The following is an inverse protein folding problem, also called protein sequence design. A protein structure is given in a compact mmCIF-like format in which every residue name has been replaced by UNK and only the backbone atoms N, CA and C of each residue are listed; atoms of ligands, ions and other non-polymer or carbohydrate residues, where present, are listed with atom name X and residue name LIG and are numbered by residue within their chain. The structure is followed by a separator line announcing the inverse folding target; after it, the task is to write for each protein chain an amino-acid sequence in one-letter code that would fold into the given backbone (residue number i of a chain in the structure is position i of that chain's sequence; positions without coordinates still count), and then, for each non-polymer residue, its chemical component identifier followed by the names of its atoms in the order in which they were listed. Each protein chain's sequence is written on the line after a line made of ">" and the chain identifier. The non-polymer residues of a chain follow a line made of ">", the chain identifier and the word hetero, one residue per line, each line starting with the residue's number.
data_IF_276639266699
#
_entry.id   IF_276639266699
#
_cell.length_a   1.000
_cell.length_b   1.000
_cell.length_c   1.000
_cell.angle_alpha   90.00
_cell.angle_beta   90.00
_cell.angle_gamma   90.00
#
_symmetry.space_group_name_H-M   'P 1'
#
loop_
_entity.id
_entity.type
_entity.pdbx_description
1 polymer ?
#
# COMPACT_ATOMS: atom_id res chain seq x y z
N UNK A 1 -13.20 -15.27 3.12
CA UNK A 1 -12.18 -14.79 2.92
C UNK A 1 -12.44 -13.08 2.73
N UNK A 2 -12.03 -12.59 3.05
CA UNK A 2 -12.09 -10.72 3.47
C UNK A 2 -11.86 -10.09 2.29
N UNK A 3 -11.11 -10.03 1.18
CA UNK A 3 -11.21 -9.56 -0.12
C UNK A 3 -12.28 -10.11 -1.05
N UNK A 4 -12.86 -11.14 -1.07
CA UNK A 4 -13.98 -11.88 -1.23
C UNK A 4 -15.09 -11.32 -0.78
N UNK A 5 -14.99 -10.60 0.15
CA UNK A 5 -16.51 -10.14 0.98
C UNK A 5 -16.59 -8.52 0.38
N UNK A 6 -15.33 -7.89 0.22
CA UNK A 6 -15.37 -6.92 0.42
C UNK A 6 -15.41 -6.49 -1.37
N UNK A 7 -15.06 -7.40 -2.22
CA UNK A 7 -15.45 -7.26 -3.64
C UNK A 7 -17.03 -7.32 -4.05
N UNK A 8 -17.51 -8.32 -3.38
CA UNK A 8 -18.91 -8.83 -3.50
C UNK A 8 -19.51 -7.99 -2.92
N UNK A 9 -19.61 -7.17 -1.95
CA UNK A 9 -20.09 -6.11 -1.74
C UNK A 9 -20.20 -4.78 -2.77
N UNK A 10 -18.67 -4.81 -3.23
CA UNK A 10 -18.77 -3.67 -4.23
C UNK A 10 -19.30 -3.82 -5.84
N UNK A 11 -19.46 -4.78 -6.37
CA UNK A 11 -19.89 -5.76 -6.99
C UNK A 11 -21.60 -5.67 -6.89
N UNK A 12 -22.09 -5.82 -5.94
CA UNK A 12 -23.46 -6.09 -5.27
C UNK A 12 -23.97 -4.20 -5.19
N UNK A 13 -23.11 -3.18 -4.85
CA UNK A 13 -23.95 -2.10 -4.29
C UNK A 13 -22.98 -0.68 -5.14
N UNK A 14 -22.38 -1.15 -5.56
CA UNK A 14 -20.95 0.09 -6.14
C UNK A 14 -19.60 0.54 -5.15
N UNK A 15 -19.13 1.36 -5.48
CA UNK A 15 -18.36 1.80 -4.62
C UNK A 15 -16.82 1.46 -5.30
N UNK A 16 -15.63 1.80 -4.38
CA UNK A 16 -14.23 1.11 -4.19
C UNK A 16 -13.42 0.65 -3.27
N UNK A 17 -12.76 -0.19 -3.42
CA UNK A 17 -11.50 -0.49 -2.21
C UNK A 17 -10.31 -0.36 -2.93
N UNK A 18 -9.00 0.79 -1.64
CA UNK A 18 -7.83 0.59 -1.32
C UNK A 18 -7.00 0.22 -0.64
N UNK A 19 -6.29 -0.76 -1.40
CA UNK A 19 -5.76 -1.52 -0.55
C UNK A 19 -3.81 -1.05 -0.44
N UNK A 20 -3.40 -0.68 0.88
CA UNK A 20 -2.22 -0.04 0.87
C UNK A 20 -1.72 -1.07 1.58
N UNK A 21 -0.34 -1.77 1.68
CA UNK A 21 0.23 -2.30 2.47
C UNK A 21 2.09 -2.72 2.04
N UNK A 22 2.82 -3.20 3.19
CA UNK A 22 3.96 -3.45 2.74
C UNK A 22 3.85 -4.84 1.88
N UNK A 23 4.70 -5.38 0.73
CA UNK A 23 4.13 -6.71 0.34
C UNK A 23 4.93 -6.64 -1.28
N UNK A 24 4.55 -7.91 -1.82
CA UNK A 24 5.15 -8.04 -3.09
C UNK A 24 4.23 -8.41 -4.10
N UNK A 25 4.22 -7.65 -5.52
CA UNK A 25 3.71 -7.84 -6.87
C UNK A 25 3.05 -9.35 -6.95
N UNK A 26 4.17 -9.54 -7.24
CA UNK A 26 4.39 -11.34 -7.48
C UNK A 26 4.32 -11.89 -6.61
N UNK A 27 3.24 -13.01 -6.42
CA UNK A 27 3.51 -14.29 -5.22
C UNK A 27 4.93 -15.22 -5.61
N UNK A 28 5.33 -15.49 -4.67
CA UNK A 28 6.73 -16.45 -4.81
C UNK A 28 7.19 -17.13 -3.80
N UNK A 29 8.23 -18.04 -3.04
CA UNK A 29 8.61 -18.72 -2.32
C UNK A 29 9.13 -17.99 -1.85
N UNK A 30 9.21 -17.92 -0.01
CA UNK A 30 9.88 -17.22 0.69
C UNK A 30 9.03 -16.88 2.04
N UNK A 31 10.19 -16.70 3.30
CA UNK A 31 9.42 -16.67 4.78
C UNK A 31 9.49 -15.29 4.65
N UNK A 32 7.95 -14.79 4.98
CA UNK A 32 7.75 -12.88 5.37
C UNK A 32 7.66 -12.68 6.86
N UNK A 33 7.45 -13.91 7.46
CA UNK A 33 7.07 -13.72 8.76
C UNK A 33 8.13 -13.22 9.66
N UNK A 34 7.33 -12.12 10.82
CA UNK A 34 8.87 -11.34 10.93
C UNK A 34 8.03 -10.81 12.15
N UNK A 35 9.03 -10.58 13.31
CA UNK A 35 8.58 -9.96 14.53
C UNK A 35 9.27 -8.61 14.41
N UNK A 36 8.17 -7.78 15.19
CA UNK A 36 8.95 -6.27 15.40
C UNK A 36 8.56 -5.99 16.92
N UNK A 37 9.38 -5.04 17.26
CA UNK A 37 9.21 -4.90 18.84
C UNK A 37 10.56 -3.71 18.61
N UNK A 38 9.91 -2.39 19.25
CA UNK A 38 10.63 -0.99 19.56
C UNK A 38 11.37 -0.57 18.11
N UNK A 39 10.27 -1.17 16.64
CA UNK A 39 11.04 -0.33 15.78
C UNK A 39 12.18 -1.33 15.07
N UNK A 40 12.55 -2.84 15.75
CA UNK A 40 13.52 -3.07 15.48
C UNK A 40 13.00 -4.95 15.26
N UNK A 41 13.51 -5.61 14.17
CA UNK A 41 13.39 -6.98 14.35
C UNK A 41 13.92 -7.68 15.01
N UNK A 42 12.81 -9.07 15.70
CA UNK A 42 12.80 -9.55 16.88
C UNK A 42 12.69 -10.99 16.33
N UNK A 43 12.92 -11.77 17.73
CA UNK A 43 12.68 -13.50 17.64
C UNK A 43 10.95 -13.39 17.81
N UNK A 44 10.20 -13.99 16.49
CA UNK A 44 9.21 -14.26 16.46
C UNK A 44 8.66 -14.93 17.64
N UNK A 45 9.22 -16.03 18.26
CA UNK A 45 9.00 -16.96 19.61
C UNK A 45 9.68 -16.28 20.61
N UNK A 46 10.37 -15.25 20.77
CA UNK A 46 11.16 -15.11 22.04
C UNK A 46 10.45 -14.02 23.26
N UNK A 47 9.27 -13.49 22.66
CA UNK A 47 8.03 -12.67 23.41
C UNK A 47 6.64 -13.01 22.87
N UNK A 48 6.26 -14.01 23.20
CA UNK A 48 4.44 -14.44 23.09
C UNK A 48 3.70 -13.35 23.63
N UNK A 49 2.72 -12.62 22.89
CA UNK A 49 1.49 -11.68 23.27
C UNK A 49 2.64 -10.33 23.37
N UNK A 50 3.86 -9.71 23.26
CA UNK A 50 4.68 -8.69 23.52
C UNK A 50 5.35 -8.61 21.95
N UNK A 51 5.37 -9.31 20.97
CA UNK A 51 5.65 -8.64 19.74
C UNK A 51 4.78 -8.65 18.46
N UNK A 52 5.02 -7.58 17.82
CA UNK A 52 4.07 -7.62 16.34
C UNK A 52 4.59 -8.92 15.68
N UNK A 53 3.75 -9.49 15.27
CA UNK A 53 4.02 -10.30 14.62
C UNK A 53 3.21 -9.78 12.97
N UNK A 54 4.08 -9.88 11.98
CA UNK A 54 3.89 -9.44 10.64
C UNK A 54 4.41 -9.89 9.49
N UNK A 55 3.99 -10.02 8.44
CA UNK A 55 3.82 -10.67 7.20
C UNK A 55 3.53 -10.22 5.86
N UNK A 56 4.70 -9.89 4.47
CA UNK A 56 4.21 -9.13 3.46
C UNK A 56 2.97 -9.87 2.79
N UNK A 57 1.67 -9.06 2.91
CA UNK A 57 0.74 -9.09 1.84
C UNK A 57 1.03 -9.59 -0.13
N UNK A 58 0.51 -10.57 -0.26
CA UNK A 58 0.85 -11.34 -1.55
C UNK A 58 -0.71 -10.44 -2.48
N UNK A 59 -0.12 -9.06 -2.80
CA UNK A 59 -0.98 -8.40 -3.32
C UNK A 59 -1.21 -9.36 -4.96
N UNK A 60 -0.64 -10.11 -5.67
CA UNK A 60 -0.45 -11.03 -6.52
C UNK A 60 -2.50 -12.16 -6.22
N UNK A 61 -2.09 -12.75 -5.25
CA UNK A 61 -3.32 -13.35 -5.00
C UNK A 61 -4.36 -12.78 -4.71
N UNK A 62 -4.26 -11.26 -3.86
CA UNK A 62 -5.50 -10.27 -3.58
C UNK A 62 -6.01 -10.56 -4.76
N UNK A 63 -5.20 -9.92 -5.88
CA UNK A 63 -5.76 -9.51 -6.91
C UNK A 63 -6.59 -10.48 -8.38
N UNK A 64 -6.35 -11.95 -8.00
CA UNK A 64 -6.82 -12.95 -8.76
C UNK A 64 -8.03 -13.26 -7.62
N UNK A 65 -7.81 -12.99 -6.92
CA UNK A 65 -9.55 -13.60 -5.69
C UNK A 65 -10.29 -12.07 -6.02
N UNK A 66 -9.78 -10.98 -6.05
CA UNK A 66 -10.68 -10.07 -6.31
C UNK A 66 -11.49 -10.19 -7.85
N UNK A 67 -10.82 -10.32 -8.63
CA UNK A 67 -11.03 -10.78 -10.40
C UNK A 67 -11.80 -12.05 -10.06
N UNK A 68 -11.63 -12.82 -9.42
CA UNK A 68 -12.59 -14.37 -9.57
C UNK A 68 -13.76 -14.05 -8.65
N UNK A 69 -13.86 -13.16 -8.04
CA UNK A 69 -15.22 -12.39 -7.63
C UNK A 69 -16.29 -11.40 -8.34
N UNK A 70 -15.16 -11.09 -9.29
CA UNK A 70 -16.04 -10.33 -10.34
C UNK A 70 -16.28 -8.77 -9.71
N UNK A 71 -15.02 -8.24 -9.11
CA UNK A 71 -14.16 -7.11 -9.15
C UNK A 71 -13.51 -6.49 -10.27
N UNK A 72 -13.43 -5.22 -10.90
CA UNK A 72 -12.63 -4.91 -11.28
C UNK A 72 -11.17 -4.15 -10.78
N UNK A 73 -10.05 -5.07 -10.91
CA UNK A 73 -8.69 -4.61 -10.19
C UNK A 73 -7.89 -3.65 -11.19
N UNK A 74 -7.17 -2.74 -10.04
CA UNK A 74 -6.28 -1.67 -10.61
C UNK A 74 -4.80 -1.59 -9.92
N UNK A 75 -4.06 -2.18 -10.47
CA UNK A 75 -2.83 -2.21 -9.90
C UNK A 75 -2.41 -3.61 -9.76
N UNK A 76 -1.51 -4.18 -8.70
CA UNK A 76 -0.71 -3.37 -7.49
C UNK A 76 -0.33 -3.04 -8.99
N UNK A 77 0.39 -1.68 -8.08
CA UNK A 77 1.37 -0.97 -8.14
C UNK A 77 2.17 -0.42 -6.83
N UNK A 78 3.96 -0.33 -6.94
CA UNK A 78 4.46 0.47 -5.42
C UNK A 78 3.47 1.87 -5.21
N UNK A 79 3.87 2.02 -3.80
CA UNK A 79 3.34 3.15 -3.31
C UNK A 79 4.21 4.77 -3.88
N UNK A 80 5.47 4.16 -4.61
CA UNK A 80 6.23 5.54 -5.37
C UNK A 80 4.99 5.99 -6.55
N UNK A 81 4.96 5.26 -7.23
CA UNK A 81 4.49 5.05 -8.85
C UNK A 81 3.02 5.87 -8.09
N UNK A 82 2.55 5.06 -7.07
CA UNK A 82 0.61 5.21 -7.53
C UNK A 82 1.22 6.83 -6.67
N UNK A 83 1.87 7.33 -5.39
CA UNK A 83 1.90 8.60 -4.97
C UNK A 83 2.22 10.13 -6.24
N UNK A 84 3.26 9.41 -6.81
CA UNK A 84 3.76 10.00 -8.02
C UNK A 84 2.50 10.36 -8.90
N UNK A 85 1.73 9.62 -9.63
CA UNK A 85 0.66 9.79 -10.53
C UNK A 85 -0.50 10.55 -9.81
N UNK A 86 -0.49 10.09 -8.41
CA UNK A 86 -1.52 11.40 -8.32
C UNK A 86 -1.22 13.12 -7.61
N UNK A 87 0.04 12.89 -7.96
CA UNK A 87 1.09 14.27 -7.40
C UNK A 87 1.76 14.47 -6.43
N UNK A 88 1.90 13.58 -5.51
CA UNK A 88 2.63 14.38 -4.37
C UNK A 88 3.96 15.59 -4.49
N UNK A 89 4.71 14.77 -5.34
CA UNK A 89 5.86 15.97 -5.30
C UNK A 89 4.92 17.43 -5.79
N UNK A 90 4.16 17.71 -6.61
CA UNK A 90 3.64 18.62 -6.81
C UNK A 90 2.97 19.55 -5.54
N UNK A 91 2.51 18.93 -4.68
CA UNK A 91 1.56 19.12 -4.07
C UNK A 91 2.84 19.41 -2.44
N UNK A 92 4.36 18.32 -2.33
CA UNK A 92 5.22 18.88 -1.61
C UNK A 92 6.12 19.98 -2.33
N UNK A 93 6.19 20.60 -3.28
CA UNK A 93 6.43 21.84 -3.81
C UNK A 93 5.37 22.87 -3.14
N UNK A 94 4.29 22.68 -3.65
CA UNK A 94 3.17 24.00 -2.83
C UNK A 94 3.32 24.16 -1.61
N UNK A 95 3.20 23.09 -0.59
CA UNK A 95 3.78 23.17 0.96
C UNK A 95 5.13 23.99 1.26
N UNK A 96 6.09 23.66 0.76
CA UNK A 96 7.48 24.13 1.11
C UNK A 96 7.60 26.12 0.73
N UNK A 97 6.44 26.43 -0.60
CA UNK A 97 6.67 27.76 -0.93
C UNK A 97 5.96 28.48 0.34
N UNK A 98 5.06 27.99 1.12
CA UNK A 98 4.48 28.96 2.35
C UNK A 98 5.04 28.31 3.82
N UNK A 99 6.47 27.77 3.45
CA UNK A 99 6.52 26.67 4.58
C UNK A 99 7.77 27.65 5.40
N UNK A 100 7.94 27.61 7.17
CA UNK A 100 9.05 28.35 7.57
C UNK A 100 10.15 27.20 7.12
N UNK A 101 11.53 27.63 7.30
CA UNK A 101 12.73 26.71 7.43
C UNK A 101 12.65 25.35 8.11
N UNK A 102 12.21 25.09 8.78
CA UNK A 102 12.21 23.48 9.55
C UNK A 102 11.00 22.85 9.07
N UNK A 103 9.70 23.88 8.78
CA UNK A 103 8.67 23.04 8.09
C UNK A 103 9.16 22.15 6.53
N UNK A 104 10.68 23.05 5.91
CA UNK A 104 10.68 22.91 4.43
C UNK A 104 11.34 21.70 4.57
N UNK A 105 12.15 21.45 5.51
CA UNK A 105 12.41 20.25 5.89
C UNK A 105 11.69 18.60 6.04
N UNK A 106 11.14 19.13 7.20
CA UNK A 106 10.07 18.18 7.59
C UNK A 106 9.16 17.76 6.32
N UNK A 107 8.84 18.68 5.28
CA UNK A 107 8.24 17.78 3.98
C UNK A 107 9.11 17.15 3.11
N UNK A 108 10.23 17.66 3.12
CA UNK A 108 11.54 16.63 2.59
C UNK A 108 11.59 15.13 2.97
N UNK A 109 11.66 15.20 3.82
CA UNK A 109 12.08 13.88 4.97
C UNK A 109 10.47 13.47 4.54
N UNK A 110 9.87 13.80 5.22
CA UNK A 110 8.38 12.96 4.92
C UNK A 110 8.22 12.61 2.93
N UNK A 111 8.26 12.97 2.19
CA UNK A 111 8.54 13.27 1.12
C UNK A 111 9.22 11.96 0.87
N UNK A 112 10.86 11.95 0.97
CA UNK A 112 11.30 10.91 0.81
C UNK A 112 11.40 9.73 1.50
N UNK A 113 10.48 9.62 2.47
CA UNK A 113 9.82 8.67 3.69
C UNK A 113 8.52 7.96 2.43
N UNK A 114 7.76 8.45 1.96
CA UNK A 114 6.57 7.56 1.38
C UNK A 114 6.99 7.08 0.13
N UNK A 115 8.22 7.87 -0.99
CA UNK A 115 8.35 7.84 -1.78
C UNK A 115 9.63 6.91 -2.37
N UNK A 116 10.50 7.51 -1.41
CA UNK A 116 11.61 7.00 -1.28
C UNK A 116 12.31 5.00 -1.88
N UNK A 117 12.95 4.94 -2.24
CA UNK A 117 13.45 3.50 -2.90
C UNK A 117 13.73 2.30 -1.60
N UNK A 118 14.60 3.42 -1.05
CA UNK A 118 14.90 2.20 0.19
C UNK A 118 14.22 2.43 1.56
N UNK A 119 12.82 2.96 1.15
CA UNK A 119 11.77 3.79 2.16
C UNK A 119 10.83 2.44 2.02
N UNK A 120 9.35 3.09 2.30
CA UNK A 120 8.05 2.76 1.96
C UNK A 120 7.87 3.16 0.78
N UNK A 121 8.01 3.60 -0.47
CA UNK A 121 7.97 3.71 -1.98
C UNK A 121 8.45 2.43 -2.37
N UNK A 122 8.88 1.68 -2.53
CA UNK A 122 9.12 0.61 -3.05
C UNK A 122 8.61 -0.74 -2.25
N UNK A 123 8.94 -0.85 -0.56
CA UNK A 123 8.47 -1.40 0.05
C UNK A 123 6.50 -1.82 0.13
N UNK A 124 5.53 -0.59 -0.30
CA UNK A 124 4.34 -0.52 0.10
C UNK A 124 4.06 -0.66 -1.29
N UNK A 125 2.94 -1.45 -1.29
CA UNK A 125 2.25 -1.75 -2.86
C UNK A 125 0.88 -1.23 -2.88
N UNK A 126 0.32 -0.69 -3.70
CA UNK A 126 -1.21 -0.41 -3.59
C UNK A 126 -2.15 -0.69 -4.91
N UNK A 127 -3.30 -1.30 -4.26
CA UNK A 127 -4.34 -2.00 -5.26
C UNK A 127 -4.95 -1.21 -4.86
N UNK A 128 -6.25 -1.12 -6.03
CA UNK A 128 -7.48 -0.71 -5.81
C UNK A 128 -8.50 -1.42 -6.45
N UNK A 129 -10.30 -1.97 -6.20
CA UNK A 129 -11.06 -2.67 -6.48
C UNK A 129 -11.98 -1.95 -6.41
N UNK A 130 -12.73 -1.71 -8.06
CA UNK A 130 -13.94 -1.06 -8.01
C UNK A 130 -14.77 -1.69 -8.62
N UNK A 131 -15.94 -1.49 -9.10
CA UNK A 131 -16.85 -2.42 -9.76
C UNK A 131 -16.55 -2.26 -11.39
N UNK A 132 -17.64 -3.05 -12.11
CA UNK A 132 -16.84 -3.32 -13.37
C UNK A 132 -17.26 -2.23 -14.29
N UNK A 133 -18.11 -1.03 -14.00
CA UNK A 133 -18.57 -0.24 -14.81
C UNK A 133 -17.07 1.14 -14.62
N UNK A 134 -16.24 1.07 -13.65
CA UNK A 134 -15.46 2.26 -13.79
C UNK A 134 -14.72 2.20 -14.76
N UNK A 135 -14.00 3.10 -15.34
CA UNK A 135 -13.92 3.28 -16.75
C UNK A 135 -11.70 3.26 -16.36
N UNK A 136 -12.13 4.66 -15.30
CA UNK A 136 -10.35 4.97 -15.36
C UNK A 136 -10.36 5.07 -13.34
N UNK A 137 -8.98 5.05 -12.98
CA UNK A 137 -9.35 6.07 -11.42
C UNK A 137 -8.03 6.39 -11.64
N UNK A 138 -7.43 7.43 -10.79
CA UNK A 138 -5.97 8.47 -10.43
C UNK A 138 -5.29 7.09 -9.83
N UNK A 139 -4.15 7.64 -10.01
CA UNK A 139 -3.01 6.63 -9.35
C UNK A 139 -2.61 5.89 -10.13
N UNK A 140 -3.30 5.04 -11.03
CA UNK A 140 -3.21 3.65 -11.50
C UNK A 140 -2.68 3.80 -12.88
#
# INVERSE_FOLDING_TARGET
>A
DLIGSITESITKFGGAALVIDYGHLASGVGDTLQGVKDHNYFDILGEPGRVDLTAHVDFECLAKKANATGGLVWGPVTQREFLRRIGIETRAYQLKDVASTRQKSEVLTSLNRLIGVDEMGDLFKVMAITHLDQISIEGF
#
